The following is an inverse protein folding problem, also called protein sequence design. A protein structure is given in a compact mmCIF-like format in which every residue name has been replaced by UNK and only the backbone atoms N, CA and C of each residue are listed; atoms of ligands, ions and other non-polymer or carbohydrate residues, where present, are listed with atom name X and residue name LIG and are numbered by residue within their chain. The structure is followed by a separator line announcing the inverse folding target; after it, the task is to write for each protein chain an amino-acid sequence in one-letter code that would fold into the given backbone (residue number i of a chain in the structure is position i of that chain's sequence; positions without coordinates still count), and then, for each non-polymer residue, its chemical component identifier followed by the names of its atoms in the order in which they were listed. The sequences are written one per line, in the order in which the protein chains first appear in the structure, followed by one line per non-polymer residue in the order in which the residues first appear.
data_IF_588924531408
#
_entry.id   IF_588924531408
#
_cell.length_a   1.000
_cell.length_b   1.000
_cell.length_c   1.000
_cell.angle_alpha   90.00
_cell.angle_beta   90.00
_cell.angle_gamma   90.00
#
_symmetry.space_group_name_H-M   'P 1'
#
loop_
_entity.id
_entity.type
_entity.pdbx_description
1 polymer ?
#
# COMPACT_ATOMS: atom_id res chain seq x y z
N UNK A 1 -59.71 12.45 -84.93
CA UNK A 1 -60.22 13.19 -84.26
C UNK A 1 -59.92 12.07 -82.94
N UNK A 2 -58.53 12.74 -81.79
CA UNK A 2 -59.11 11.43 -80.50
C UNK A 2 -60.15 11.63 -80.21
N UNK A 3 -61.01 10.31 -79.25
CA UNK A 3 -62.05 10.49 -79.09
C UNK A 3 -62.30 11.25 -77.12
N UNK A 4 -63.42 11.66 -77.61
CA UNK A 4 -63.87 12.40 -76.31
C UNK A 4 -63.47 12.28 -75.05
N UNK A 5 -63.44 10.50 -75.21
CA UNK A 5 -63.16 10.07 -73.91
C UNK A 5 -61.74 9.82 -73.47
N UNK A 6 -60.83 9.73 -74.77
CA UNK A 6 -59.33 9.93 -73.91
C UNK A 6 -59.10 11.15 -73.27
N UNK A 7 -60.13 12.51 -73.75
CA UNK A 7 -59.75 13.86 -73.48
C UNK A 7 -60.20 14.09 -71.51
N UNK A 8 -61.60 13.03 -71.52
CA UNK A 8 -62.07 12.95 -70.26
C UNK A 8 -61.39 12.36 -68.93
N UNK A 9 -60.86 11.87 -69.81
CA UNK A 9 -59.91 10.49 -69.02
C UNK A 9 -58.51 11.29 -68.33
N UNK A 10 -57.70 12.00 -69.19
CA UNK A 10 -56.58 13.26 -69.44
C UNK A 10 -56.96 13.79 -68.41
N UNK A 11 -57.82 14.41 -68.41
CA UNK A 11 -58.35 15.90 -67.39
C UNK A 11 -58.65 15.16 -65.85
N UNK A 12 -59.42 13.90 -65.92
CA UNK A 12 -59.66 13.65 -64.46
C UNK A 12 -58.30 13.15 -63.91
N UNK A 13 -57.36 12.64 -64.49
CA UNK A 13 -56.01 12.12 -64.27
C UNK A 13 -54.95 13.37 -63.68
N UNK A 14 -55.14 14.58 -64.56
CA UNK A 14 -54.62 15.78 -64.44
C UNK A 14 -55.31 16.75 -62.85
N UNK A 15 -56.98 16.16 -62.90
CA UNK A 15 -57.16 16.93 -61.41
C UNK A 15 -56.73 16.30 -59.91
N UNK A 16 -56.97 14.96 -60.75
CA UNK A 16 -55.98 13.56 -59.34
C UNK A 16 -54.31 14.40 -59.50
N UNK A 17 -53.84 14.45 -59.95
CA UNK A 17 -52.49 15.30 -60.11
C UNK A 17 -52.56 16.57 -59.43
N UNK A 18 -52.95 17.09 -59.42
CA UNK A 18 -53.31 18.64 -59.26
C UNK A 18 -53.27 18.82 -57.28
N UNK A 19 -54.67 17.70 -57.14
CA UNK A 19 -55.18 17.08 -55.82
C UNK A 19 -53.97 16.10 -55.16
N UNK A 20 -52.96 15.69 -55.75
CA UNK A 20 -51.93 14.87 -55.12
C UNK A 20 -50.93 15.84 -54.70
N UNK A 21 -50.68 16.70 -55.10
CA UNK A 21 -49.20 18.04 -55.12
C UNK A 21 -49.41 18.37 -54.07
N UNK A 22 -50.27 18.73 -53.12
CA UNK A 22 -50.24 19.56 -51.43
C UNK A 22 -50.00 18.65 -50.91
N UNK A 23 -50.59 17.40 -51.18
CA UNK A 23 -50.42 15.69 -50.41
C UNK A 23 -48.66 15.37 -50.18
N UNK A 24 -48.22 15.72 -51.08
CA UNK A 24 -46.71 15.27 -51.46
C UNK A 24 -46.32 16.43 -50.56
N UNK A 25 -46.46 17.64 -51.07
CA UNK A 25 -45.47 18.66 -50.37
C UNK A 25 -45.73 18.42 -49.06
N UNK A 26 -47.01 18.99 -48.54
CA UNK A 26 -47.08 18.15 -46.87
C UNK A 26 -46.18 17.08 -46.52
N UNK A 27 -45.76 16.43 -47.21
CA UNK A 27 -44.96 15.12 -46.78
C UNK A 27 -43.55 15.45 -46.64
N UNK A 28 -42.95 15.86 -48.00
CA UNK A 28 -42.12 16.46 -47.79
C UNK A 28 -41.71 17.82 -46.82
N UNK A 29 -42.79 18.40 -46.38
CA UNK A 29 -42.27 19.27 -45.01
C UNK A 29 -42.14 18.69 -43.59
N UNK A 30 -43.06 17.61 -43.82
CA UNK A 30 -42.90 16.53 -42.77
C UNK A 30 -41.55 16.12 -42.55
N UNK A 31 -41.31 15.30 -43.52
CA UNK A 31 -40.07 14.64 -43.47
C UNK A 31 -38.83 15.56 -43.85
N UNK A 32 -39.13 16.86 -43.85
CA UNK A 32 -37.99 17.75 -43.84
C UNK A 32 -37.44 18.46 -42.29
N UNK A 33 -38.51 18.76 -42.03
CA UNK A 33 -38.73 18.72 -40.30
C UNK A 33 -38.14 17.54 -39.54
N UNK A 34 -38.51 16.21 -39.60
CA UNK A 34 -38.21 15.30 -39.12
C UNK A 34 -36.69 15.44 -39.04
N UNK A 35 -36.39 15.67 -40.39
CA UNK A 35 -34.97 15.53 -40.59
C UNK A 35 -34.02 16.39 -39.74
N UNK A 36 -34.26 17.37 -39.70
CA UNK A 36 -33.88 18.77 -38.65
C UNK A 36 -34.09 18.21 -37.45
N UNK A 37 -34.72 17.48 -37.15
CA UNK A 37 -35.20 17.09 -35.78
C UNK A 37 -34.49 16.33 -35.29
N UNK A 38 -34.25 15.37 -35.85
CA UNK A 38 -33.22 14.02 -36.19
C UNK A 38 -31.63 14.51 -35.67
N UNK A 39 -31.67 15.52 -37.13
CA UNK A 39 -30.03 16.29 -37.19
C UNK A 39 -29.66 17.15 -35.82
N UNK A 40 -30.23 17.85 -35.02
CA UNK A 40 -30.51 18.42 -34.07
C UNK A 40 -30.24 17.33 -32.49
N UNK A 41 -30.66 16.33 -32.62
CA UNK A 41 -30.80 15.29 -31.36
C UNK A 41 -29.15 14.75 -31.84
N UNK A 42 -28.86 14.58 -32.93
CA UNK A 42 -27.64 14.01 -33.35
C UNK A 42 -26.43 14.98 -32.85
N UNK A 43 -27.13 16.24 -32.79
CA UNK A 43 -25.69 16.96 -32.05
C UNK A 43 -25.75 16.80 -30.72
N UNK A 44 -27.00 17.27 -30.06
CA UNK A 44 -26.73 17.51 -28.78
C UNK A 44 -26.24 15.99 -28.09
N UNK A 45 -26.59 15.08 -28.98
CA UNK A 45 -25.71 13.13 -28.45
C UNK A 45 -24.42 13.41 -28.27
N UNK A 46 -23.82 14.18 -29.97
CA UNK A 46 -22.38 13.98 -29.77
C UNK A 46 -21.84 14.95 -28.57
N UNK A 47 -22.85 16.43 -28.15
CA UNK A 47 -21.93 17.25 -27.24
C UNK A 47 -22.01 16.58 -26.02
N UNK A 48 -23.49 15.88 -25.70
CA UNK A 48 -23.09 14.91 -24.47
C UNK A 48 -21.95 13.91 -24.60
N UNK A 49 -21.62 13.29 -25.37
CA UNK A 49 -20.52 12.44 -25.73
C UNK A 49 -19.01 12.90 -25.60
N UNK A 50 -18.79 13.85 -26.21
CA UNK A 50 -17.46 14.79 -25.85
C UNK A 50 -17.40 14.99 -24.30
N UNK A 51 -18.48 16.04 -23.99
CA UNK A 51 -18.87 16.41 -22.30
C UNK A 51 -18.15 15.10 -21.68
N UNK A 52 -18.73 13.57 -21.87
CA UNK A 52 -18.51 12.90 -21.09
C UNK A 52 -16.84 12.18 -20.67
N UNK A 53 -16.27 12.66 -22.29
CA UNK A 53 -15.27 12.45 -22.36
C UNK A 53 -14.09 13.16 -21.71
N UNK A 54 -14.83 14.62 -21.73
CA UNK A 54 -13.80 15.33 -20.97
C UNK A 54 -14.35 14.88 -19.63
N UNK A 55 -14.88 14.82 -19.31
CA UNK A 55 -15.12 14.72 -17.34
C UNK A 55 -14.19 13.16 -17.21
N UNK A 56 -14.35 12.54 -18.10
CA UNK A 56 -13.08 10.97 -17.93
C UNK A 56 -11.65 11.40 -17.93
N UNK A 57 -11.11 11.93 -18.94
CA UNK A 57 -9.92 12.57 -18.60
C UNK A 57 -9.59 13.67 -17.62
N UNK A 58 -10.76 14.48 -17.15
CA UNK A 58 -9.97 14.83 -16.04
C UNK A 58 -10.09 14.20 -15.00
N UNK A 59 -10.71 13.23 -14.67
CA UNK A 59 -10.50 12.50 -13.65
C UNK A 59 -9.41 11.49 -14.16
N UNK A 60 -9.28 11.00 -14.90
CA UNK A 60 -7.75 10.65 -14.87
C UNK A 60 -6.47 11.51 -14.77
N UNK A 61 -6.91 12.93 -15.07
CA UNK A 61 -5.45 13.74 -14.96
C UNK A 61 -5.74 13.58 -12.88
N UNK A 62 -6.82 14.25 -12.56
CA UNK A 62 -6.50 14.33 -10.97
C UNK A 62 -6.42 13.08 -10.58
N UNK A 63 -6.42 11.64 -10.72
CA UNK A 63 -5.81 10.37 -10.53
C UNK A 63 -4.13 10.50 -10.63
N UNK A 64 -4.08 10.96 -11.74
CA UNK A 64 -2.21 11.23 -11.82
C UNK A 64 -1.71 12.71 -10.55
N UNK A 65 -2.56 13.14 -10.61
CA UNK A 65 -1.87 14.50 -9.52
C UNK A 65 -1.73 13.86 -7.65
N UNK A 66 -2.69 12.95 -7.57
CA UNK A 66 -3.01 12.36 -6.12
C UNK A 66 -1.66 11.40 -6.16
N UNK A 67 -1.14 10.30 -7.43
CA UNK A 67 -0.52 9.54 -7.56
C UNK A 67 0.68 10.20 -7.47
N UNK A 68 1.30 11.70 -7.69
CA UNK A 68 2.45 12.05 -7.91
C UNK A 68 2.14 13.12 -6.28
N UNK A 69 1.46 13.31 -6.24
CA UNK A 69 1.06 13.87 -4.50
C UNK A 69 1.57 12.67 -4.08
N UNK A 70 1.20 11.32 -3.49
CA UNK A 70 1.73 10.62 -2.50
C UNK A 70 3.06 10.08 -2.96
N UNK A 71 3.58 10.09 -4.21
CA UNK A 71 5.11 9.73 -4.32
C UNK A 71 5.86 10.84 -3.35
N UNK A 72 5.57 12.14 -3.92
CA UNK A 72 6.29 13.12 -2.73
C UNK A 72 6.00 13.16 -1.53
N UNK A 73 4.98 12.81 -1.03
CA UNK A 73 4.94 12.82 0.08
C UNK A 73 5.17 11.79 1.21
N UNK A 74 5.54 10.28 0.44
CA UNK A 74 6.35 8.88 0.91
C UNK A 74 8.01 9.78 0.26
N UNK A 75 8.21 10.27 -0.41
CA UNK A 75 9.88 10.98 -0.57
C UNK A 75 9.92 11.50 0.64
N UNK A 76 9.47 12.57 1.10
CA UNK A 76 9.67 13.63 1.84
C UNK A 76 9.54 12.54 3.38
N UNK A 77 8.77 12.27 3.83
CA UNK A 77 8.59 10.68 5.06
C UNK A 77 10.30 10.22 5.06
N UNK A 78 10.33 9.22 3.90
CA UNK A 78 11.87 8.58 3.68
C UNK A 78 12.84 9.84 4.05
N UNK A 79 13.03 10.84 3.90
CA UNK A 79 14.01 11.92 4.27
C UNK A 79 13.60 12.61 5.35
N UNK A 80 12.73 12.58 5.93
CA UNK A 80 12.51 13.26 7.16
C UNK A 80 13.48 12.78 8.15
N UNK A 81 14.24 13.26 9.56
CA UNK A 81 14.68 13.16 10.50
C UNK A 81 13.85 11.98 11.44
N UNK A 82 12.50 11.69 11.01
CA UNK A 82 11.96 11.17 11.89
C UNK A 82 12.28 9.69 12.56
N UNK A 83 11.91 8.99 13.50
CA UNK A 83 12.44 7.50 13.82
C UNK A 83 12.11 6.62 12.86
N UNK A 84 12.31 5.36 12.36
CA UNK A 84 12.66 4.25 11.56
C UNK A 84 10.96 3.85 12.23
N UNK A 85 10.41 3.56 12.93
CA UNK A 85 9.30 2.82 13.37
C UNK A 85 8.01 4.37 12.99
N UNK A 86 8.30 5.57 12.82
CA UNK A 86 7.06 6.20 12.76
C UNK A 86 7.07 6.39 11.18
N UNK A 87 8.25 6.57 10.32
CA UNK A 87 8.30 6.39 9.06
C UNK A 87 7.72 5.53 8.80
N UNK A 88 7.71 3.96 9.64
CA UNK A 88 7.10 2.94 8.26
C UNK A 88 5.38 2.64 9.01
N UNK A 89 5.01 3.58 9.99
CA UNK A 89 4.03 3.32 10.38
C UNK A 89 3.09 4.70 9.64
N UNK A 90 3.77 5.43 8.99
CA UNK A 90 3.23 5.96 8.01
C UNK A 90 3.01 6.07 6.50
N UNK A 91 4.40 5.08 6.28
CA UNK A 91 4.55 5.08 4.86
C UNK A 91 4.12 3.81 4.43
N UNK A 92 3.39 2.79 5.22
CA UNK A 92 2.91 1.92 5.18
C UNK A 92 1.27 1.89 4.42
N UNK A 93 0.59 2.79 5.01
CA UNK A 93 -0.61 3.19 4.40
C UNK A 93 -0.69 3.95 3.25
N UNK A 94 0.39 5.20 3.43
CA UNK A 94 0.48 5.30 2.27
C UNK A 94 1.18 4.93 0.60
N UNK A 95 1.67 4.08 0.82
CA UNK A 95 2.30 3.12 -0.07
C UNK A 95 0.87 2.27 -0.51
N UNK A 96 0.20 1.70 0.05
CA UNK A 96 -1.02 1.08 0.15
C UNK A 96 -2.10 1.77 -0.17
N UNK A 97 -1.92 3.36 -0.43
CA UNK A 97 -2.99 3.81 -1.71
C UNK A 97 -2.22 4.38 -2.93
N UNK A 98 -1.64 4.85 -2.76
CA UNK A 98 -0.69 4.85 -3.53
C UNK A 98 -0.33 3.33 -5.14
N UNK A 99 -0.64 2.39 -4.34
CA UNK A 99 -0.35 1.01 -5.17
C UNK A 99 -1.74 0.81 -5.75
N UNK A 100 -2.90 1.31 -5.10
CA UNK A 100 -3.73 0.82 -5.36
C UNK A 100 -4.61 2.15 -6.75
N UNK A 101 -3.73 3.51 -6.73
CA UNK A 101 -4.30 4.30 -7.23
C UNK A 101 -3.81 4.26 -8.38
N UNK A 102 -2.39 4.07 -8.61
CA UNK A 102 -1.54 3.25 -9.83
C UNK A 102 -1.89 2.29 -10.76
N UNK A 103 -2.72 1.22 -9.75
CA UNK A 103 -3.63 0.22 -10.52
C UNK A 103 -4.37 0.55 -10.97
N UNK A 104 -5.29 1.41 -10.71
CA UNK A 104 -6.81 2.16 -11.23
C UNK A 104 -5.93 2.96 -12.29
N UNK A 105 -5.04 3.56 -11.93
CA UNK A 105 -4.92 4.55 -13.31
C UNK A 105 -4.58 3.96 -14.29
N UNK A 106 -3.51 2.68 -14.39
CA UNK A 106 -2.72 1.76 -15.83
C UNK A 106 -4.00 1.16 -16.17
N UNK A 107 -5.33 0.72 -15.27
CA UNK A 107 -7.02 0.32 -15.88
C UNK A 107 -7.47 1.02 -16.89
N UNK A 108 -7.35 2.07 -16.06
CA UNK A 108 -7.81 3.77 -17.25
C UNK A 108 -7.33 4.09 -18.45
N UNK A 109 -5.98 4.12 -18.32
CA UNK A 109 -5.11 4.28 -19.30
C UNK A 109 -5.12 3.27 -20.33
N UNK A 110 -4.85 2.14 -20.09
CA UNK A 110 -4.96 0.80 -20.65
C UNK A 110 -6.41 0.17 -21.78
N UNK A 111 -7.54 1.06 -21.10
CA UNK A 111 -9.01 1.23 -21.45
C UNK A 111 -8.77 2.23 -22.38
N UNK A 112 -8.57 3.36 -22.38
CA UNK A 112 -7.94 4.61 -23.19
C UNK A 112 -7.35 4.51 -24.32
N UNK A 113 -6.24 3.89 -24.26
CA UNK A 113 -5.63 3.47 -25.02
C UNK A 113 -6.58 2.66 -26.70
N UNK A 114 -7.13 1.82 -25.91
CA UNK A 114 -7.41 0.71 -26.62
C UNK A 114 -8.76 1.51 -27.30
N UNK A 115 -9.50 2.64 -26.79
CA UNK A 115 -10.44 3.36 -27.36
C UNK A 115 -9.87 4.14 -28.25
N UNK A 116 -8.93 4.80 -28.27
CA UNK A 116 -7.93 5.30 -29.24
C UNK A 116 -7.68 4.02 -30.47
N UNK A 117 -7.27 3.12 -30.65
CA UNK A 117 -6.74 2.06 -31.40
C UNK A 117 -8.10 1.81 -32.06
N UNK A 118 -9.55 1.46 -31.53
CA UNK A 118 -10.70 1.01 -31.95
C UNK A 118 -11.36 2.67 -32.95
N UNK A 119 -11.30 4.03 -32.73
CA UNK A 119 -11.50 4.76 -33.17
C UNK A 119 -10.89 4.86 -34.61
N UNK A 120 -9.55 4.29 -34.47
CA UNK A 120 -8.89 4.42 -36.01
C UNK A 120 -8.82 3.50 -36.29
N UNK A 121 -9.50 1.96 -36.44
CA UNK A 121 -9.71 0.99 -36.77
C UNK A 121 -11.53 1.29 -37.92
N UNK A 122 -11.98 1.70 -36.53
CA UNK A 122 -13.33 2.14 -37.58
C UNK A 122 -13.00 3.52 -38.57
N UNK A 123 -12.31 4.53 -38.01
CA UNK A 123 -12.21 5.41 -38.88
C UNK A 123 -11.51 4.99 -40.83
N UNK A 124 -10.95 3.78 -40.71
CA UNK A 124 -9.99 2.50 -41.34
C UNK A 124 -11.65 2.39 -42.95
N UNK A 125 -12.37 1.12 -41.96
CA UNK A 125 -13.65 0.61 -41.95
C UNK A 125 -14.69 1.40 -42.53
N UNK A 126 -14.62 2.76 -42.55
CA UNK A 126 -15.51 3.58 -43.02
C UNK A 126 -15.40 4.56 -44.68
N UNK A 127 -14.06 4.72 -43.93
CA UNK A 127 -13.26 4.87 -45.65
C UNK A 127 -13.10 3.52 -46.54
N UNK A 128 -12.90 2.08 -46.09
CA UNK A 128 -13.43 1.02 -46.98
C UNK A 128 -14.54 0.69 -47.42
N UNK A 129 -15.70 0.90 -46.23
CA UNK A 129 -16.96 1.20 -46.77
C UNK A 129 -18.02 2.24 -47.97
N UNK A 130 -16.97 3.38 -47.70
CA UNK A 130 -17.36 4.58 -48.65
C UNK A 130 -16.38 3.83 -50.14
N UNK A 131 -15.38 3.49 -50.19
CA UNK A 131 -14.78 2.97 -51.19
C UNK A 131 -14.92 1.80 -52.24
N UNK A 132 -15.74 1.18 -51.48
CA UNK A 132 -16.48 -0.36 -51.69
C UNK A 132 -17.99 0.13 -52.73
N UNK A 133 -18.73 1.21 -51.50
CA UNK A 133 -20.04 1.79 -52.15
C UNK A 133 -19.68 2.77 -53.74
N UNK A 134 -18.83 3.00 -53.90
CA UNK A 134 -17.95 3.52 -54.81
C UNK A 134 -17.48 2.77 -55.92
N UNK A 135 -17.74 1.37 -55.63
CA UNK A 135 -16.78 0.42 -56.54
C UNK A 135 -17.90 -0.41 -57.40
N UNK A 136 -17.70 -0.14 -58.85
CA UNK A 136 -18.17 -0.71 -59.46
C UNK A 136 -18.10 -2.74 -60.07
N UNK A 137 -17.01 -2.88 -59.29
CA UNK A 137 -16.35 -4.29 -58.76
C UNK A 137 -17.54 -5.30 -58.92
N UNK A 138 -17.40 -6.66 -59.50
CA UNK A 138 -18.55 -8.16 -59.38
C UNK A 138 -18.58 -8.52 -57.66
N UNK A 139 -17.55 -8.26 -56.96
CA UNK A 139 -17.28 -8.54 -55.75
C UNK A 139 -17.60 -7.66 -54.20
N UNK A 140 -17.07 -6.13 -55.19
CA UNK A 140 -17.98 -5.19 -54.26
C UNK A 140 -18.93 -5.16 -53.50
N UNK A 141 -19.87 -5.87 -53.46
CA UNK A 141 -21.46 -5.89 -52.93
C UNK A 141 -20.85 -6.90 -52.09
N UNK A 142 -20.11 -7.74 -51.82
CA UNK A 142 -19.79 -8.99 -51.09
C UNK A 142 -18.89 -8.24 -49.86
N UNK A 143 -17.87 -7.27 -50.30
CA UNK A 143 -16.83 -7.16 -49.54
C UNK A 143 -17.32 -5.81 -48.63
N UNK A 144 -18.46 -4.90 -49.20
CA UNK A 144 -19.52 -3.85 -48.55
C UNK A 144 -20.07 -4.26 -47.54
N UNK A 145 -20.85 -5.97 -47.83
CA UNK A 145 -21.35 -6.69 -46.68
C UNK A 145 -20.33 -6.86 -45.48
N UNK A 146 -19.52 -7.44 -46.07
CA UNK A 146 -18.49 -7.70 -44.76
C UNK A 146 -17.84 -6.47 -43.97
N UNK A 147 -17.12 -5.46 -44.67
CA UNK A 147 -16.80 -4.53 -44.22
C UNK A 147 -17.87 -3.60 -42.90
N UNK A 148 -18.63 -3.41 -43.71
CA UNK A 148 -20.12 -2.93 -42.78
C UNK A 148 -20.26 -3.66 -41.47
N UNK A 149 -20.26 -5.22 -41.90
CA UNK A 149 -20.60 -6.23 -40.73
C UNK A 149 -19.59 -5.68 -39.63
N UNK A 150 -17.96 -5.84 -39.73
CA UNK A 150 -16.64 -5.88 -39.20
C UNK A 150 -17.30 -4.19 -38.69
N UNK A 151 -17.66 -3.14 -39.43
CA UNK A 151 -17.71 -1.85 -38.35
C UNK A 151 -18.58 -2.12 -37.89
N UNK A 152 -19.78 -2.47 -37.57
CA UNK A 152 -20.88 -2.57 -36.42
C UNK A 152 -20.01 -3.62 -35.72
N UNK A 153 -19.05 -4.46 -35.72
CA UNK A 153 -18.93 -5.28 -34.74
C UNK A 153 -17.87 -4.53 -33.71
N UNK A 154 -16.56 -3.44 -34.40
CA UNK A 154 -15.95 -3.04 -33.83
C UNK A 154 -16.77 -1.61 -33.10
N UNK A 155 -17.84 -1.03 -33.80
CA UNK A 155 -18.56 0.16 -33.01
C UNK A 155 -18.87 -0.57 -31.75
N UNK A 156 -19.47 -1.65 -31.91
CA UNK A 156 -19.92 -2.35 -30.34
C UNK A 156 -19.07 -2.42 -29.42
N UNK A 157 -17.87 -3.00 -29.79
CA UNK A 157 -16.61 -3.38 -28.89
C UNK A 157 -15.99 -2.16 -28.76
N UNK A 158 -15.78 -0.72 -29.26
CA UNK A 158 -15.82 0.67 -28.91
C UNK A 158 -17.22 0.96 -28.01
N UNK A 159 -18.03 0.73 -27.63
CA UNK A 159 -19.32 1.09 -27.20
C UNK A 159 -19.34 0.54 -25.45
N UNK A 160 -18.53 -1.10 -25.95
CA UNK A 160 -18.51 -2.20 -24.50
C UNK A 160 -17.19 -1.28 -23.73
N UNK A 161 -16.47 -0.95 -24.47
CA UNK A 161 -14.91 -0.07 -23.82
C UNK A 161 -15.05 0.65 -23.14
N UNK A 162 -15.54 1.74 -23.92
CA UNK A 162 -16.31 3.41 -22.97
C UNK A 162 -17.15 2.94 -21.91
N UNK A 163 -17.96 1.95 -22.13
CA UNK A 163 -18.97 1.44 -20.81
C UNK A 163 -18.08 0.57 -19.66
N UNK A 164 -16.96 -0.05 -20.06
CA UNK A 164 -16.05 -0.32 -19.18
C UNK A 164 -15.09 0.81 -18.55
N UNK A 165 -14.50 2.00 -19.44
CA UNK A 165 -13.92 2.68 -19.07
C UNK A 165 -14.77 3.58 -17.62
N UNK A 166 -15.84 3.74 -18.36
CA UNK A 166 -16.80 4.50 -17.21
C UNK A 166 -16.73 3.55 -16.14
N UNK A 167 -17.25 2.63 -16.14
CA UNK A 167 -17.32 1.86 -14.61
C UNK A 167 -16.00 1.75 -14.05
N UNK A 168 -14.61 1.18 -14.37
CA UNK A 168 -13.73 1.68 -13.73
C UNK A 168 -13.24 3.14 -13.35
N UNK A 169 -13.84 4.00 -13.89
CA UNK A 169 -13.61 5.42 -13.12
C UNK A 169 -14.31 5.29 -11.84
N UNK A 170 -15.60 4.29 -11.77
CA UNK A 170 -16.79 4.84 -10.49
C UNK A 170 -16.56 3.67 -9.95
N UNK A 171 -15.12 2.49 -10.07
CA UNK A 171 -15.10 1.80 -9.48
C UNK A 171 -14.15 2.00 -8.20
N UNK A 172 -14.62 1.56 -7.09
CA UNK A 172 -14.32 1.86 -5.49
C UNK A 172 -12.84 1.53 -5.33
N UNK A 173 -11.65 2.56 -5.17
CA UNK A 173 -10.47 2.44 -4.87
C UNK A 173 -10.47 0.85 -3.57
N UNK A 174 -10.40 -0.45 -4.11
CA UNK A 174 -10.23 -1.27 -3.48
C UNK A 174 -8.83 -1.25 -2.94
N UNK A 175 -7.66 -0.80 -1.78
CA UNK A 175 -7.08 -1.16 -1.09
C UNK A 175 -6.43 -2.50 -1.66
N UNK A 176 -5.25 -2.66 -2.03
CA UNK A 176 -4.50 -4.10 -2.12
C UNK A 176 -4.65 -4.34 -0.58
N UNK A 177 -4.75 -5.85 0.02
CA UNK A 177 -5.09 -6.35 1.08
C UNK A 177 -3.60 -6.00 1.78
N UNK A 178 -3.67 -5.30 3.43
CA UNK A 178 -2.76 -4.74 3.78
C UNK A 178 -2.11 -5.82 4.36
N UNK A 179 -0.31 -5.66 4.14
CA UNK A 179 0.44 -6.84 4.10
C UNK A 179 0.13 -7.49 5.56
N UNK A 180 0.43 -8.65 6.20
CA UNK A 180 0.12 -9.34 6.71
C UNK A 180 1.29 -8.64 8.45
N UNK A 181 0.89 -8.52 9.02
CA UNK A 181 1.03 -7.84 10.44
C UNK A 181 2.55 -8.55 10.45
N UNK A 182 4.23 -7.80 10.65
CA UNK A 182 5.15 -8.21 10.58
C UNK A 182 5.16 -9.18 11.84
N UNK A 183 5.01 -10.57 12.11
CA UNK A 183 5.33 -11.23 13.18
C UNK A 183 6.17 -10.35 14.26
N UNK A 184 5.79 -10.32 15.94
CA UNK A 184 6.18 -10.02 16.52
C UNK A 184 7.60 -10.48 17.44
N UNK A 185 8.79 -9.39 17.48
CA UNK A 185 10.19 -10.01 17.47
C UNK A 185 9.58 -11.30 18.63
N UNK A 186 10.51 -12.10 18.25
CA UNK A 186 10.74 -13.12 19.36
C UNK A 186 10.59 -12.61 20.62
N UNK A 187 10.77 -12.81 21.91
CA UNK A 187 11.23 -12.38 22.85
C UNK A 187 12.49 -12.52 23.62
N UNK A 188 13.46 -11.46 23.98
CA UNK A 188 14.57 -11.29 23.93
C UNK A 188 14.75 -12.97 24.87
N UNK A 189 15.72 -13.83 24.52
CA UNK A 189 16.11 -14.67 25.78
C UNK A 189 15.92 -14.41 27.47
N UNK A 190 15.77 -14.91 27.78
CA UNK A 190 15.66 -14.66 29.29
C UNK A 190 17.28 -14.78 29.72
N UNK A 191 17.93 -13.66 30.44
CA UNK A 191 19.43 -13.51 30.70
C UNK A 191 19.45 -14.95 31.84
N UNK A 192 20.33 -15.63 31.25
CA UNK A 192 21.00 -17.13 32.18
C UNK A 192 20.93 -16.57 33.79
N UNK A 193 20.73 -16.75 34.29
CA UNK A 193 20.34 -17.06 35.97
C UNK A 193 22.05 -17.11 36.05
N UNK A 194 22.80 -15.75 36.65
CA UNK A 194 24.49 -15.80 37.38
C UNK A 194 24.39 -16.75 37.78
N UNK A 195 26.47 -17.69 37.33
CA UNK A 195 26.56 -18.81 37.71
C UNK A 195 26.05 -18.78 39.71
N UNK A 196 26.19 -20.13 40.09
CA UNK A 196 26.11 -19.73 41.91
C UNK A 196 27.48 -19.70 42.23
N UNK A 197 27.61 -18.77 43.21
CA UNK A 197 28.93 -18.05 43.44
C UNK A 197 29.94 -19.58 43.99
N UNK A 198 31.13 -19.14 43.59
CA UNK A 198 32.24 -20.43 43.88
C UNK A 198 32.26 -20.58 45.23
N UNK A 199 31.96 -21.81 45.55
CA UNK A 199 32.08 -22.29 46.95
C UNK A 199 33.24 -22.00 47.97
N UNK A 200 33.08 -21.25 49.13
CA UNK A 200 34.37 -20.86 49.98
C UNK A 200 35.30 -21.53 50.08
N UNK A 201 36.48 -21.55 49.77
CA UNK A 201 37.66 -22.35 50.06
C UNK A 201 37.75 -22.84 51.53
N UNK A 202 37.56 -24.14 51.81
CA UNK A 202 37.96 -24.98 53.30
C UNK A 202 39.07 -24.15 54.00
N UNK A 203 38.20 -23.42 55.33
CA UNK A 203 39.67 -22.88 56.32
C UNK A 203 40.76 -23.77 56.48
N UNK A 204 41.84 -22.80 56.50
CA UNK A 204 43.23 -23.80 56.51
C UNK A 204 43.05 -24.40 58.29
N UNK A 205 43.70 -25.55 58.14
CA UNK A 205 44.14 -26.42 59.29
C UNK A 205 44.26 -25.84 60.56
N UNK A 206 43.90 -25.07 61.59
CA UNK A 206 44.76 -24.88 62.31
C UNK A 206 46.16 -25.27 62.75
N UNK A 207 47.28 -24.00 63.24
CA UNK A 207 48.22 -24.80 63.70
C UNK A 207 48.76 -25.43 64.52
N UNK A 208 49.32 -27.25 64.74
CA UNK A 208 49.63 -27.50 66.15
C UNK A 208 50.08 -26.67 67.04
N UNK A 209 48.95 -26.59 68.56
CA UNK A 209 49.73 -25.84 69.76
C UNK A 209 51.11 -26.22 70.20
N UNK A 210 52.35 -24.95 70.14
CA UNK A 210 53.15 -25.15 70.46
C UNK A 210 53.27 -26.44 71.73
N UNK A 211 54.55 -26.98 72.08
CA UNK A 211 54.66 -27.91 73.25
C UNK A 211 55.12 -27.24 74.24
N UNK A 212 54.87 -27.60 75.67
CA UNK A 212 54.71 -27.04 76.99
C UNK A 212 56.29 -27.10 77.21
N UNK A 213 56.51 -25.45 77.52
CA UNK A 213 58.03 -25.92 78.38
C UNK A 213 58.29 -26.44 79.08
N UNK A 214 59.36 -27.60 79.17
CA UNK A 214 59.86 -28.23 80.47
C UNK A 214 59.58 -27.41 81.51
N UNK A 215 59.16 -28.13 83.19
CA UNK A 215 58.68 -27.19 84.25
C UNK A 215 60.53 -26.53 84.96
N UNK A 216 60.72 -25.52 85.70
CA UNK A 216 61.83 -25.18 86.19
C UNK A 216 62.42 -26.24 87.25
N UNK A 217 63.67 -26.66 87.29
CA UNK A 217 63.81 -27.29 88.24
C UNK A 217 63.92 -26.63 89.61
N UNK A 218 63.57 -27.16 90.92
CA UNK A 218 63.34 -26.49 92.29
C UNK A 218 64.62 -26.62 92.43
N UNK A 219 64.29 -25.22 93.34
CA UNK A 219 65.67 -24.32 93.99
C UNK A 219 66.25 -25.06 95.04
N UNK A 220 67.05 -25.08 95.38
CA UNK A 220 68.24 -25.91 96.52
C UNK A 220 67.41 -25.67 97.72
N UNK A 221 67.12 -26.15 99.13
CA UNK A 221 66.80 -25.30 100.19
C UNK A 221 67.77 -24.98 100.66
N UNK A 222 67.12 -23.64 101.75
CA UNK A 222 68.23 -22.42 102.38
C UNK A 222 68.97 -23.22 103.81
N UNK A 223 70.18 -22.88 103.78
CA UNK A 223 71.27 -23.50 104.49
C UNK A 223 70.93 -23.34 106.24
N UNK A 224 70.97 -24.66 106.91
CA UNK A 224 70.29 -24.22 108.22
C UNK A 224 71.30 -23.08 109.07
N UNK A 225 70.82 -22.20 109.85
CA UNK A 225 71.25 -21.32 110.76
C UNK A 225 72.21 -21.78 111.38
N UNK A 226 73.54 -20.82 112.05
CA UNK A 226 74.47 -21.48 113.36
C UNK A 226 73.74 -21.64 114.31
N UNK A 227 74.41 -22.66 115.52
CA UNK A 227 73.44 -22.98 116.66
C UNK A 227 74.33 -21.73 117.92
N UNK A 228 73.32 -21.36 118.43
CA UNK A 228 73.98 -20.21 119.64
C UNK A 228 74.90 -20.69 120.45
N UNK A 229 75.79 -19.88 120.78
CA UNK A 229 76.94 -20.11 121.68
C UNK A 229 76.43 -20.46 123.53
N UNK A 230 77.33 -21.35 123.81
CA UNK A 230 76.87 -21.49 125.30
C UNK A 230 77.92 -20.43 126.15
N UNK A 231 76.81 -20.00 126.87
CA UNK A 231 77.27 -18.85 128.21
C UNK A 231 78.31 -19.69 129.37
N UNK A 232 78.86 -19.09 129.93
CA UNK A 232 79.83 -19.64 130.85
C UNK A 232 79.23 -19.14 132.53
N UNK A 233 79.21 -20.08 133.64
CA UNK A 233 78.38 -19.54 134.50
C UNK A 233 80.31 -19.57 135.33
N UNK A 234 79.88 -18.07 135.97
CA UNK A 234 80.81 -17.19 136.67
C UNK A 234 80.69 -18.71 138.50
N UNK A 235 81.46 -19.06 138.77
CA UNK A 235 82.15 -19.18 140.06
C UNK A 235 82.89 -18.01 140.40
N UNK A 236 82.83 -17.36 141.62
CA UNK A 236 82.06 -17.23 142.62
C UNK A 236 83.05 -17.48 143.75
N UNK A 237 83.47 -16.41 144.64
CA UNK A 237 83.88 -16.11 145.98
C UNK A 237 85.22 -16.45 146.38
N UNK A 238 85.58 -15.07 146.82
CA UNK A 238 85.29 -14.94 147.98
C UNK A 238 86.42 -13.50 148.70
N UNK A 239 86.44 -12.24 148.68
CA UNK A 239 86.50 -11.55 150.11
C UNK A 239 87.98 -11.41 150.00
N UNK A 240 88.20 -10.00 150.81
CA UNK A 240 87.94 -9.61 151.92
C UNK A 240 88.71 -9.46 152.91
N UNK A 241 89.58 -8.81 153.49
CA UNK A 241 89.73 -6.99 153.58
C UNK A 241 91.01 -6.85 154.74
N UNK A 242 91.51 -5.97 154.52
CA UNK A 242 90.69 -4.18 154.74
C UNK A 242 92.31 -4.00 156.07
N UNK A 243 93.17 -2.80 155.67
CA UNK A 243 93.81 -1.84 156.87
C UNK A 243 94.51 -0.97 155.43
#
# INVERSE_FOLDING_TARGET
VPEADKLAETKKKAEQAEKKEPELAKKVAEAKAKAEEAEKKAVEAKQKVDAEKYALEAKIAELEYEVQGLEKELKEIDESDSEDYIKEGLRAPLQSKLDAKKAKLSKLEELSDKIDELDAEIAKLEKDVEDFKNSDGEQAEQYLVAAKKDLDAKKAELENTEADLKKAVDEPETPAPAPAPKPAPAPAPTPEAPAPAPKPAPAPKPAPAPKPAPAPKPAPAPKPAPAPKPETPKTGWKQENGM
#
